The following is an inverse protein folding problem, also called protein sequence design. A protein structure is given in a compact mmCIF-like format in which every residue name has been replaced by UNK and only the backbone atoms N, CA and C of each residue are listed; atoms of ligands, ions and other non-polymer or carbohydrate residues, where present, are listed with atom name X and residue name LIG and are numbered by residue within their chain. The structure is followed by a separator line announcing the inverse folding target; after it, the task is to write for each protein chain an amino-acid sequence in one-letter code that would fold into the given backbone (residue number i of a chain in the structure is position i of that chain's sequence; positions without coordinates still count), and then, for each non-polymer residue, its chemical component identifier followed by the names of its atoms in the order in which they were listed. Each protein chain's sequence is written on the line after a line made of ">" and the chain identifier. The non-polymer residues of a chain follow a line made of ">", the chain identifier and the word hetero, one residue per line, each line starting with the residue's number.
data_IF_154918765220
#
_entry.id   IF_154918765220
#
_cell.length_a   1.000
_cell.length_b   1.000
_cell.length_c   1.000
_cell.angle_alpha   90.00
_cell.angle_beta   90.00
_cell.angle_gamma   90.00
#
_symmetry.space_group_name_H-M   'P 1'
#
loop_
_entity.id
_entity.type
_entity.pdbx_description
1 polymer ?
#
# COMPACT_ATOMS: atom_id res chain seq x y z
N UNK A 1 32.59 10.17 -44.90
CA UNK A 1 31.24 11.31 -44.86
C UNK A 1 31.69 12.40 -43.59
N UNK A 2 31.66 13.28 -43.66
CA UNK A 2 32.22 14.91 -42.99
C UNK A 2 31.20 15.44 -42.60
N UNK A 3 29.42 15.25 -42.80
CA UNK A 3 28.74 15.85 -42.60
C UNK A 3 27.37 15.34 -42.39
N UNK A 4 26.12 15.77 -42.51
CA UNK A 4 24.88 14.58 -41.65
C UNK A 4 24.05 14.60 -43.09
N UNK A 5 23.62 13.20 -42.87
CA UNK A 5 23.28 12.16 -43.87
C UNK A 5 21.71 13.06 -43.56
N UNK A 6 20.87 13.61 -44.66
CA UNK A 6 19.74 14.17 -44.96
C UNK A 6 19.13 13.47 -45.68
N UNK A 7 17.73 13.11 -45.29
CA UNK A 7 16.74 12.18 -45.90
C UNK A 7 15.64 12.88 -45.95
N UNK A 8 15.33 12.95 -47.26
CA UNK A 8 14.01 13.60 -47.46
C UNK A 8 12.78 12.75 -47.68
N UNK A 9 13.04 11.39 -47.41
CA UNK A 9 11.21 10.77 -47.93
C UNK A 9 11.19 10.39 -47.06
N UNK A 10 9.73 9.86 -47.02
CA UNK A 10 9.19 9.21 -45.76
C UNK A 10 9.70 8.17 -45.17
N UNK A 11 9.64 6.79 -45.77
CA UNK A 11 10.90 5.96 -45.29
C UNK A 11 12.15 6.35 -45.83
N UNK A 12 13.00 6.58 -44.57
CA UNK A 12 14.17 7.14 -44.65
C UNK A 12 15.23 6.22 -44.57
N UNK A 13 15.58 5.19 -43.10
CA UNK A 13 16.32 4.57 -43.19
C UNK A 13 15.60 3.07 -42.77
N UNK A 14 16.33 1.59 -43.77
CA UNK A 14 15.80 0.45 -43.29
C UNK A 14 16.73 -0.12 -42.62
N UNK A 15 16.77 -1.13 -41.49
CA UNK A 15 17.64 -2.00 -41.15
C UNK A 15 17.04 -2.97 -41.00
N UNK A 16 17.63 -4.36 -41.85
CA UNK A 16 16.92 -5.56 -42.37
C UNK A 16 17.99 -7.08 -42.10
N UNK A 17 17.25 -8.14 -41.84
CA UNK A 17 17.65 -9.30 -42.89
C UNK A 17 16.22 -9.42 -43.53
N UNK A 18 16.78 -11.06 -43.71
CA UNK A 18 15.75 -11.82 -45.05
C UNK A 18 14.03 -11.82 -44.28
N UNK A 19 13.94 -11.98 -42.96
CA UNK A 19 12.69 -12.17 -42.34
C UNK A 19 12.08 -10.52 -41.73
N UNK A 20 12.93 -9.39 -41.47
CA UNK A 20 12.28 -8.38 -40.63
C UNK A 20 13.20 -7.35 -41.34
N UNK A 21 12.65 -6.57 -41.99
CA UNK A 21 13.41 -5.21 -41.62
C UNK A 21 12.14 -4.26 -40.45
N UNK A 22 13.07 -3.24 -40.25
CA UNK A 22 12.67 -1.96 -39.65
C UNK A 22 12.68 -0.92 -39.86
N UNK A 23 11.79 -0.20 -40.50
CA UNK A 23 11.61 1.28 -41.38
C UNK A 23 11.92 2.41 -39.86
N UNK A 24 12.98 3.27 -40.22
CA UNK A 24 12.66 4.60 -39.46
C UNK A 24 11.46 5.40 -40.02
N UNK A 25 10.20 5.31 -40.34
CA UNK A 25 9.50 6.15 -40.78
C UNK A 25 9.00 7.73 -41.18
N UNK A 26 9.28 8.71 -41.33
CA UNK A 26 8.60 10.04 -40.92
C UNK A 26 7.71 10.50 -41.81
N UNK A 27 6.32 10.31 -40.70
CA UNK A 27 5.28 10.23 -41.96
C UNK A 27 4.57 11.58 -40.90
N UNK A 28 3.48 12.56 -41.44
CA UNK A 28 3.10 13.52 -41.05
C UNK A 28 3.44 14.25 -40.47
N UNK A 29 3.44 14.17 -38.55
CA UNK A 29 3.91 14.92 -37.60
C UNK A 29 4.58 13.85 -36.80
N UNK A 30 5.14 12.90 -37.11
CA UNK A 30 5.21 11.49 -36.72
C UNK A 30 6.95 10.78 -37.06
N UNK A 31 7.79 10.69 -35.81
CA UNK A 31 8.90 9.26 -36.40
C UNK A 31 8.53 7.97 -35.75
N UNK A 32 8.05 7.45 -36.52
CA UNK A 32 7.87 5.79 -36.26
C UNK A 32 8.92 5.21 -36.46
N UNK A 33 9.22 4.17 -36.06
CA UNK A 33 9.73 2.85 -35.74
C UNK A 33 9.01 1.23 -36.12
N UNK A 34 9.26 0.80 -37.69
CA UNK A 34 7.75 0.27 -38.34
C UNK A 34 8.35 -1.01 -38.92
N UNK A 35 7.94 -2.13 -38.14
CA UNK A 35 8.50 -3.42 -38.83
C UNK A 35 7.86 -3.72 -40.02
N UNK A 36 8.66 -4.32 -41.18
CA UNK A 36 7.75 -4.72 -42.15
C UNK A 36 6.77 -6.43 -42.06
N UNK A 37 6.41 -7.27 -42.37
CA UNK A 37 6.15 -8.34 -42.36
C UNK A 37 6.80 -9.58 -42.64
N UNK A 38 6.91 -10.70 -41.62
CA UNK A 38 8.00 -11.82 -41.68
C UNK A 38 8.07 -11.99 -43.10
N UNK A 39 9.38 -12.43 -43.47
CA UNK A 39 9.85 -13.06 -45.15
C UNK A 39 9.84 -11.23 -45.85
N UNK A 40 10.04 -10.40 -45.43
CA UNK A 40 9.61 -9.40 -46.05
C UNK A 40 10.55 -7.88 -45.94
N UNK A 41 11.93 -8.69 -45.13
CA UNK A 41 12.81 -7.58 -44.48
C UNK A 41 13.37 -6.54 -45.42
N UNK A 42 13.78 -6.99 -46.49
CA UNK A 42 14.10 -5.91 -47.50
C UNK A 42 13.70 -4.93 -48.18
N UNK A 43 12.91 -5.79 -49.01
CA UNK A 43 11.77 -4.92 -49.74
C UNK A 43 10.54 -4.91 -49.48
N UNK A 44 9.70 -5.41 -48.47
CA UNK A 44 8.70 -5.06 -47.94
C UNK A 44 8.22 -3.94 -47.52
N UNK A 45 6.87 -3.94 -47.86
CA UNK A 45 6.25 -2.59 -47.45
C UNK A 45 5.96 -2.25 -46.08
N UNK A 46 5.53 -1.29 -45.51
CA UNK A 46 5.28 -1.23 -43.81
C UNK A 46 4.49 -2.09 -43.19
N UNK A 47 4.85 -2.87 -41.86
CA UNK A 47 3.77 -3.54 -41.30
C UNK A 47 2.78 -2.49 -40.85
N UNK A 48 2.03 -3.68 -40.01
CA UNK A 48 1.11 -2.63 -39.13
C UNK A 48 1.25 -2.25 -37.85
N UNK A 49 2.41 -2.94 -37.20
CA UNK A 49 2.67 -2.21 -35.92
C UNK A 49 3.33 -0.94 -35.91
N UNK A 50 3.08 -0.44 -34.84
CA UNK A 50 3.39 0.66 -34.54
C UNK A 50 4.14 1.01 -32.82
N UNK A 51 5.31 0.15 -32.49
CA UNK A 51 6.09 -0.50 -31.35
C UNK A 51 6.43 1.07 -30.77
N UNK A 52 7.11 2.15 -31.23
CA UNK A 52 7.36 3.48 -31.05
C UNK A 52 7.16 4.26 -31.77
N UNK A 53 7.02 5.50 -31.62
CA UNK A 53 6.69 6.58 -31.71
C UNK A 53 6.75 8.07 -31.77
N UNK A 54 7.49 9.02 -31.87
CA UNK A 54 7.38 10.34 -31.05
C UNK A 54 6.87 11.32 -32.21
N UNK A 55 6.13 12.07 -31.53
CA UNK A 55 4.89 12.72 -31.77
C UNK A 55 6.26 14.08 -31.97
N UNK A 56 6.15 14.63 -33.14
CA UNK A 56 7.48 15.62 -33.44
C UNK A 56 7.16 16.98 -33.31
N UNK A 57 5.87 17.21 -32.78
CA UNK A 57 4.95 18.80 -32.16
C UNK A 57 4.87 18.52 -31.09
N UNK A 58 4.27 17.88 -30.12
CA UNK A 58 4.66 17.83 -28.75
C UNK A 58 5.77 16.82 -28.17
N UNK A 59 6.44 15.93 -29.05
CA UNK A 59 7.87 15.70 -28.32
C UNK A 59 6.77 13.86 -27.87
N UNK A 60 5.69 14.18 -27.16
CA UNK A 60 5.22 12.96 -26.61
C UNK A 60 5.90 11.37 -27.66
N UNK A 61 6.18 10.84 -26.57
CA UNK A 61 6.72 8.94 -26.84
C UNK A 61 5.46 8.37 -26.74
N UNK A 62 5.16 7.44 -27.85
CA UNK A 62 3.95 6.41 -28.12
C UNK A 62 4.77 5.15 -27.84
N UNK A 63 4.37 4.10 -27.21
CA UNK A 63 4.50 2.81 -26.86
C UNK A 63 3.46 1.77 -26.97
N UNK A 64 3.08 1.13 -28.42
CA UNK A 64 1.76 0.65 -28.22
C UNK A 64 1.61 -0.54 -28.11
N UNK A 65 2.85 -1.50 -28.24
CA UNK A 65 2.93 -3.02 -27.86
C UNK A 65 3.61 -3.58 -26.88
N UNK A 66 3.36 -2.53 -25.84
CA UNK A 66 3.86 -3.36 -24.35
C UNK A 66 5.30 -2.63 -24.20
N UNK A 67 5.37 -2.53 -22.86
CA UNK A 67 6.87 -2.14 -23.00
C UNK A 67 7.83 -3.02 -21.71
N UNK A 68 8.69 -3.30 -21.58
CA UNK A 68 9.09 -4.40 -20.47
C UNK A 68 10.24 -3.92 -19.99
N UNK A 69 10.35 -3.21 -18.92
CA UNK A 69 11.79 -2.07 -18.28
C UNK A 69 12.00 -3.18 -17.63
N UNK A 70 13.33 -3.46 -17.82
CA UNK A 70 14.32 -4.04 -16.28
C UNK A 70 15.23 -3.24 -15.65
N UNK A 71 14.83 -2.98 -14.41
CA UNK A 71 15.10 -1.75 -13.21
C UNK A 71 13.69 -1.21 -12.89
N UNK A 72 14.32 0.30 -12.86
CA UNK A 72 13.29 1.16 -11.97
C UNK A 72 12.43 2.10 -13.09
N UNK A 73 11.16 2.39 -13.18
CA UNK A 73 10.73 3.05 -13.59
C UNK A 73 10.14 4.01 -13.17
N UNK A 74 10.61 5.24 -13.02
CA UNK A 74 9.69 6.61 -12.34
C UNK A 74 8.73 7.06 -13.59
N UNK A 75 7.83 7.30 -12.66
CA UNK A 75 6.54 7.94 -13.56
C UNK A 75 5.59 9.07 -12.56
N UNK A 76 6.41 10.00 -13.11
CA UNK A 76 6.38 11.68 -12.41
C UNK A 76 7.95 12.29 -11.91
N UNK A 77 7.70 13.60 -11.60
CA UNK A 77 8.68 14.54 -11.19
C UNK A 77 7.48 15.45 -10.46
N UNK A 78 6.23 15.02 -10.05
CA UNK A 78 5.16 15.64 -9.90
C UNK A 78 4.58 16.91 -10.59
N UNK A 79 3.41 17.07 -11.50
CA UNK A 79 2.65 16.59 -10.66
C UNK A 79 1.46 16.45 -11.39
N UNK A 80 1.03 14.98 -10.81
CA UNK A 80 -0.68 14.59 -10.96
C UNK A 80 -1.41 15.07 -10.09
N UNK A 81 -1.94 15.93 -9.87
CA UNK A 81 -3.43 16.49 -9.09
C UNK A 81 -4.36 16.30 -9.78
N UNK A 82 -4.92 15.45 -9.49
CA UNK A 82 -6.31 15.37 -8.66
C UNK A 82 -8.21 15.14 -10.09
N UNK A 83 -7.07 14.48 -11.07
CA UNK A 83 -8.14 14.40 -12.20
C UNK A 83 -8.19 13.76 -13.63
N UNK A 84 -9.01 13.27 -14.04
CA UNK A 84 -9.28 11.69 -15.03
C UNK A 84 -8.55 10.63 -14.05
N UNK A 85 -8.85 9.94 -15.26
CA UNK A 85 -8.43 8.31 -14.62
C UNK A 85 -6.84 8.67 -14.86
N UNK A 86 -6.22 8.40 -13.41
CA UNK A 86 -4.81 8.91 -13.09
C UNK A 86 -4.08 8.15 -12.06
N UNK A 87 -2.24 8.31 -12.49
CA UNK A 87 -1.89 7.50 -11.80
C UNK A 87 -0.59 8.33 -11.83
N UNK A 88 0.06 9.05 -10.62
CA UNK A 88 1.70 9.43 -10.63
C UNK A 88 1.97 9.30 -9.11
N UNK A 89 3.04 8.67 -9.22
CA UNK A 89 3.45 7.29 -8.45
C UNK A 89 5.05 8.48 -8.12
N UNK A 90 5.10 8.93 -7.07
CA UNK A 90 6.84 9.43 -6.10
C UNK A 90 7.46 10.23 -6.98
N UNK A 91 8.42 10.85 -5.85
CA UNK A 91 9.44 11.45 -7.20
C UNK A 91 10.61 10.83 -7.04
N UNK A 92 11.96 10.42 -7.13
CA UNK A 92 12.90 10.17 -6.70
C UNK A 92 13.33 9.43 -5.35
N UNK A 93 12.38 9.26 -4.16
CA UNK A 93 13.05 8.65 -3.00
C UNK A 93 11.15 8.38 -2.77
N UNK A 94 10.36 8.60 -3.00
CA UNK A 94 9.06 7.95 -2.60
C UNK A 94 8.11 7.38 -4.25
N UNK A 95 7.29 6.55 -3.25
CA UNK A 95 6.53 5.45 -4.17
C UNK A 95 6.14 4.17 -3.77
N UNK A 96 5.96 3.13 -4.63
CA UNK A 96 5.57 1.91 -4.74
C UNK A 96 6.92 1.08 -5.24
N UNK A 97 7.26 0.17 -4.13
CA UNK A 97 8.53 -0.68 -4.75
C UNK A 97 8.50 -2.34 -4.80
N UNK A 98 8.29 -3.19 -5.76
CA UNK A 98 8.65 -4.39 -5.62
C UNK A 98 9.91 -5.09 -4.78
N UNK A 99 9.65 -5.51 -3.78
CA UNK A 99 10.94 -5.53 -2.82
C UNK A 99 11.59 -7.24 -3.07
N UNK A 100 10.86 -7.80 -3.84
CA UNK A 100 10.83 -9.08 -4.10
C UNK A 100 9.76 -9.74 -3.93
N UNK A 101 9.46 -10.93 -4.20
CA UNK A 101 8.78 -12.45 -4.30
C UNK A 101 7.08 -11.95 -3.27
N UNK A 102 6.29 -11.62 -4.25
CA UNK A 102 5.47 -10.84 -4.23
C UNK A 102 5.02 -9.70 -2.56
N UNK A 103 6.11 -9.56 -2.23
CA UNK A 103 6.24 -8.24 -1.81
C UNK A 103 5.96 -6.36 -2.60
N UNK A 104 5.53 -5.96 -2.22
CA UNK A 104 4.94 -4.48 -2.48
C UNK A 104 5.03 -3.85 -1.19
N UNK A 105 6.56 -2.93 -1.70
CA UNK A 105 6.68 -1.86 -0.09
C UNK A 105 5.76 -0.28 -0.63
N UNK A 106 5.64 0.13 0.38
CA UNK A 106 5.50 1.88 0.40
C UNK A 106 6.48 2.67 0.85
N UNK A 107 6.99 3.64 0.15
CA UNK A 107 8.26 4.77 0.24
C UNK A 107 7.78 5.76 0.24
N UNK A 108 8.36 6.89 1.38
CA UNK A 108 8.24 7.84 1.07
C UNK A 108 9.30 8.83 1.97
N UNK A 109 10.15 9.60 1.55
CA UNK A 109 11.78 10.40 1.45
C UNK A 109 12.66 9.38 1.96
N UNK A 110 12.63 8.28 1.07
CA UNK A 110 13.61 7.32 1.27
C UNK A 110 13.48 6.03 2.27
N UNK A 111 12.57 6.45 3.02
CA UNK A 111 11.88 5.41 3.91
C UNK A 111 11.17 4.60 3.67
N UNK A 112 10.94 2.86 3.82
CA UNK A 112 9.72 2.14 3.81
C UNK A 112 8.50 2.31 4.93
N UNK A 113 7.61 2.95 4.59
CA UNK A 113 6.52 2.78 5.76
C UNK A 113 5.29 2.14 6.01
N UNK A 114 5.85 1.06 4.78
CA UNK A 114 4.69 -0.31 5.02
C UNK A 114 5.13 -1.33 4.25
N UNK A 115 4.68 -1.75 4.06
CA UNK A 115 4.60 -3.15 3.08
C UNK A 115 3.19 -3.97 2.85
N UNK A 116 2.63 -5.28 1.68
CA UNK A 116 2.00 -5.87 1.34
C UNK A 116 2.96 -6.96 1.22
N UNK A 117 2.34 -8.54 2.06
CA UNK A 117 2.99 -9.63 1.87
C UNK A 117 2.22 -10.26 1.52
N UNK A 118 2.30 -11.80 1.56
CA UNK A 118 1.48 -13.32 1.78
C UNK A 118 0.75 -13.07 2.97
N UNK A 119 1.66 -12.57 4.14
CA UNK A 119 0.73 -12.42 5.09
C UNK A 119 -0.40 -11.24 5.84
N UNK A 120 -0.21 -9.96 4.79
CA UNK A 120 -1.17 -9.23 4.77
C UNK A 120 -0.37 -7.69 4.74
N UNK A 121 -1.37 -6.70 5.51
CA UNK A 121 -1.00 -5.43 5.44
C UNK A 121 0.09 -5.32 6.46
N UNK A 122 1.32 -4.57 6.42
CA UNK A 122 2.74 -4.18 7.26
C UNK A 122 2.47 -2.50 7.33
N UNK A 123 2.52 -2.21 8.73
CA UNK A 123 2.82 -0.33 8.46
C UNK A 123 3.55 -0.57 9.55
N UNK A 124 4.37 0.19 9.78
CA UNK A 124 5.94 0.91 10.11
C UNK A 124 5.79 1.78 11.09
N UNK A 125 4.54 2.93 10.35
CA UNK A 125 4.32 4.26 11.26
C UNK A 125 3.11 3.95 11.69
N UNK A 126 2.83 5.05 11.93
CA UNK A 126 1.44 5.38 13.24
C UNK A 126 0.26 5.05 12.31
N UNK A 127 -1.10 4.42 12.36
CA UNK A 127 -2.28 4.52 11.95
C UNK A 127 -3.40 5.92 12.67
N UNK A 128 -3.12 6.84 11.70
CA UNK A 128 -3.90 7.93 11.99
C UNK A 128 -5.23 7.91 11.37
N UNK A 129 -6.47 8.67 11.82
CA UNK A 129 -7.82 9.06 10.93
C UNK A 129 -7.82 10.70 11.40
N UNK A 130 -7.97 11.20 10.30
CA UNK A 130 -8.03 12.55 10.31
C UNK A 130 -10.06 12.78 9.87
N UNK A 131 -10.54 13.20 10.51
CA UNK A 131 -12.00 13.68 10.78
C UNK A 131 -12.99 12.57 10.95
N UNK A 132 -12.67 11.11 10.42
CA UNK A 132 -13.41 9.94 10.30
C UNK A 132 -12.81 8.92 11.29
N UNK A 133 -13.56 7.67 11.17
CA UNK A 133 -13.38 6.59 12.20
C UNK A 133 -12.84 5.66 11.15
N UNK A 134 -11.43 5.00 12.25
CA UNK A 134 -10.82 3.58 12.16
C UNK A 134 -12.33 2.70 12.98
N UNK A 135 -12.73 1.78 11.51
CA UNK A 135 -13.65 1.02 10.96
C UNK A 135 -13.04 -0.39 11.31
N UNK A 136 -13.34 -1.17 12.20
CA UNK A 136 -13.14 -2.91 12.12
C UNK A 136 -14.77 -4.19 11.96
N UNK A 137 -14.96 -4.32 10.87
CA UNK A 137 -15.90 -5.02 10.61
C UNK A 137 -16.21 -6.35 10.82
N UNK A 138 -15.42 -7.32 11.34
CA UNK A 138 -15.22 -8.74 11.24
C UNK A 138 -16.27 -9.14 12.27
N UNK A 139 -16.44 -10.44 11.76
CA UNK A 139 -17.27 -11.63 12.79
C UNK A 139 -16.02 -12.72 13.81
N UNK A 140 -14.80 -11.86 13.51
CA UNK A 140 -14.02 -12.82 14.22
C UNK A 140 -13.91 -12.08 15.77
N UNK A 141 -13.70 -13.11 16.43
CA UNK A 141 -13.65 -12.12 18.52
C UNK A 141 -12.69 -11.75 18.69
N UNK A 142 -11.32 -11.27 17.58
CA UNK A 142 -10.26 -10.42 17.95
C UNK A 142 -10.45 -9.44 17.26
N UNK A 143 -10.55 -8.18 16.74
CA UNK A 143 -10.40 -7.27 16.14
C UNK A 143 -8.93 -6.29 16.02
N UNK A 144 -8.50 -6.30 17.44
CA UNK A 144 -7.42 -5.62 17.96
C UNK A 144 -6.80 -6.83 19.16
N UNK A 145 -5.44 -7.34 18.70
CA UNK A 145 -4.63 -7.78 19.40
C UNK A 145 -3.62 -7.65 19.72
N UNK A 146 -3.46 -7.59 21.32
CA UNK A 146 -1.94 -7.59 21.96
C UNK A 146 -1.07 -9.02 22.16
N UNK A 147 -0.32 -8.98 21.28
CA UNK A 147 0.27 -10.50 21.62
C UNK A 147 1.69 -10.62 21.79
N UNK A 148 2.40 -11.49 22.67
CA UNK A 148 3.81 -11.75 22.76
C UNK A 148 4.48 -12.24 21.56
N UNK A 149 5.65 -12.20 21.79
CA UNK A 149 6.63 -12.17 20.14
C UNK A 149 6.19 -14.13 20.11
N UNK A 150 6.26 -14.54 21.10
CA UNK A 150 5.62 -16.12 20.90
C UNK A 150 4.44 -16.02 20.19
N UNK A 151 3.66 -15.16 20.26
CA UNK A 151 2.23 -15.39 19.06
C UNK A 151 0.82 -15.67 20.21
N UNK A 152 1.52 -15.05 21.14
CA UNK A 152 0.20 -15.35 22.70
C UNK A 152 -0.75 -14.25 23.15
N UNK A 153 -2.07 -14.14 22.87
CA UNK A 153 -3.03 -13.19 23.04
C UNK A 153 -2.60 -12.81 24.43
N UNK A 154 -2.75 -11.89 24.96
CA UNK A 154 -2.53 -11.06 26.21
C UNK A 154 -3.90 -10.06 26.34
N UNK A 155 -4.09 -9.56 25.65
CA UNK A 155 -5.30 -9.15 25.34
C UNK A 155 -5.85 -8.44 24.18
N UNK A 156 -7.09 -8.41 23.70
CA UNK A 156 -7.93 -8.51 22.38
C UNK A 156 -9.12 -7.33 23.09
N UNK A 157 -9.00 -7.02 21.56
CA UNK A 157 -10.71 -6.08 21.76
C UNK A 157 -11.52 -6.47 20.12
N UNK A 158 -12.67 -6.77 20.63
CA UNK A 158 -13.58 -7.11 19.59
C UNK A 158 -15.66 -7.08 19.52
N UNK A 159 -15.85 -6.76 18.20
CA UNK A 159 -17.47 -7.21 18.28
C UNK A 159 -18.06 -8.12 17.97
N UNK A 160 -19.26 -8.21 19.13
CA UNK A 160 -19.68 -10.36 18.80
C UNK A 160 -20.94 -9.93 18.04
N UNK A 161 -21.16 -11.11 17.11
CA UNK A 161 -22.57 -10.64 16.47
C UNK A 161 -23.79 -11.18 17.36
N UNK A 162 -23.94 -10.09 18.42
CA UNK A 162 -25.59 -9.68 19.10
C UNK A 162 -24.73 -8.80 20.52
N UNK A 163 -23.68 -8.30 20.63
CA UNK A 163 -23.46 -7.61 21.68
C UNK A 163 -22.25 -8.42 22.40
N UNK A 164 -21.21 -7.96 23.20
CA UNK A 164 -21.06 -7.07 24.05
C UNK A 164 -19.63 -6.36 24.58
N UNK A 165 -19.82 -5.13 24.19
CA UNK A 165 -18.42 -4.52 24.77
C UNK A 165 -17.33 -4.03 23.77
N UNK A 166 -16.21 -2.89 23.84
CA UNK A 166 -16.34 -2.08 24.18
C UNK A 166 -16.65 -0.55 23.80
N UNK A 167 -17.11 0.69 24.51
CA UNK A 167 -17.60 1.75 24.21
C UNK A 167 -17.28 2.71 25.24
N UNK A 168 -16.89 4.01 24.97
CA UNK A 168 -16.61 5.43 26.08
C UNK A 168 -16.49 6.68 25.46
N UNK A 169 -17.39 7.32 26.38
CA UNK A 169 -18.51 8.44 26.40
C UNK A 169 -17.46 9.89 26.72
N UNK A 170 -18.69 10.74 26.21
CA UNK A 170 -18.35 12.26 26.28
C UNK A 170 -17.93 13.20 26.86
N UNK A 171 -17.40 13.95 27.68
CA UNK A 171 -16.79 14.94 28.66
C UNK A 171 -17.58 15.86 29.79
N UNK A 172 -18.24 14.94 30.20
CA UNK A 172 -18.86 14.59 31.20
C UNK A 172 -19.79 13.63 32.58
N UNK A 173 -18.30 13.06 32.31
CA UNK A 173 -18.62 11.93 33.04
C UNK A 173 -17.01 10.89 33.98
N UNK A 174 -16.08 11.11 34.92
CA UNK A 174 -15.57 9.81 35.52
C UNK A 174 -15.53 8.69 34.86
N UNK A 175 -15.45 7.92 33.95
CA UNK A 175 -15.41 6.79 33.57
C UNK A 175 -14.18 6.17 34.47
N UNK A 176 -14.33 5.54 36.22
CA UNK A 176 -13.53 4.62 36.72
C UNK A 176 -13.47 3.41 35.92
N UNK A 177 -12.83 2.76 35.07
CA UNK A 177 -12.27 1.22 34.29
C UNK A 177 -11.85 0.62 35.94
N UNK A 178 -12.38 0.11 36.61
CA UNK A 178 -12.08 -1.07 37.75
C UNK A 178 -11.22 -2.07 37.29
N UNK A 179 -9.56 -1.94 36.90
CA UNK A 179 -9.08 -3.08 36.89
C UNK A 179 -9.14 -3.85 37.93
N UNK A 180 -9.78 -5.28 37.70
CA UNK A 180 -9.27 -6.44 38.81
C UNK A 180 -8.09 -7.29 38.43
N UNK A 181 -7.10 -7.75 38.92
CA UNK A 181 -6.16 -8.78 38.80
C UNK A 181 -6.53 -9.60 39.67
N UNK A 182 -7.17 -10.53 39.07
CA UNK A 182 -7.44 -11.36 40.58
C UNK A 182 -6.05 -12.69 40.18
N UNK A 183 -5.42 -11.92 41.56
CA UNK A 183 -4.23 -13.29 41.60
C UNK A 183 -4.16 -12.81 43.39
N UNK A 184 -4.66 -13.86 43.78
CA UNK A 184 -4.88 -14.27 45.52
C UNK A 184 -5.62 -13.09 46.35
N UNK A 185 -6.46 -13.60 46.89
CA UNK A 185 -6.96 -13.23 48.37
C UNK A 185 -8.07 -11.65 48.01
N UNK A 186 -8.82 -11.31 47.53
CA UNK A 186 -9.66 -10.35 47.49
C UNK A 186 -10.96 -10.50 48.20
N UNK A 187 -11.25 -10.05 49.43
CA UNK A 187 -12.77 -10.32 49.87
C UNK A 187 -13.74 -9.00 49.43
N UNK A 188 -14.27 -8.88 48.87
CA UNK A 188 -15.59 -7.56 47.90
C UNK A 188 -16.57 -7.69 49.87
N UNK A 189 -16.54 -6.85 51.09
CA UNK A 189 -17.71 -6.30 51.96
C UNK A 189 -18.28 -4.96 51.25
N UNK A 190 -19.56 -5.18 50.24
CA UNK A 190 -20.24 -3.94 49.96
C UNK A 190 -21.10 -3.25 50.73
N UNK A 191 -21.01 -2.31 51.69
CA UNK A 191 -21.38 -1.69 52.95
C UNK A 191 -22.26 -0.79 51.74
N UNK A 192 -23.52 -0.86 51.45
CA UNK A 192 -24.38 0.13 51.18
C UNK A 192 -24.95 0.19 52.16
N UNK A 193 -24.80 2.11 52.11
CA UNK A 193 -25.88 2.68 52.74
C UNK A 193 -27.48 1.69 53.65
N UNK A 194 -27.14 1.07 54.65
CA UNK A 194 -28.18 1.84 55.88
C UNK A 194 -27.63 1.79 56.85
N UNK A 195 -28.54 2.85 57.22
CA UNK A 195 -27.45 3.78 58.76
C UNK A 195 -27.05 2.37 60.07
N UNK A 196 -25.63 2.73 60.29
CA UNK A 196 -25.22 1.56 61.15
C UNK A 196 -25.30 0.64 61.53
N UNK A 197 -24.31 -0.29 61.77
CA UNK A 197 -24.00 -1.42 62.30
C UNK A 197 -22.49 -1.74 62.48
N UNK A 198 -21.95 -2.21 63.91
CA UNK A 198 -20.95 -2.00 64.52
C UNK A 198 -20.06 -2.71 63.72
N UNK A 199 -18.17 -2.45 64.11
CA UNK A 199 -17.51 -3.31 63.61
C UNK A 199 -16.81 -3.84 64.76
N UNK A 200 -17.57 -5.37 64.81
CA UNK A 200 -16.10 -6.19 65.89
C UNK A 200 -15.03 -6.73 65.11
N UNK A 201 -13.86 -6.20 65.90
CA UNK A 201 -12.64 -7.01 65.25
C UNK A 201 -13.12 -8.63 66.70
N UNK A 202 -13.22 -9.73 66.28
CA UNK A 202 -12.62 -10.66 67.18
C UNK A 202 -11.33 -11.28 67.17
N UNK A 203 -10.34 -10.77 67.83
CA UNK A 203 -9.30 -11.46 67.95
C UNK A 203 -9.00 -13.07 68.45
N UNK A 204 -8.98 -14.13 67.75
CA UNK A 204 -8.90 -15.36 68.51
C UNK A 204 -7.43 -15.18 69.14
N UNK A 205 -7.39 -15.31 70.35
CA UNK A 205 -6.15 -15.62 70.97
C UNK A 205 -6.30 -17.00 71.43
N UNK A 206 -5.45 -18.00 70.74
CA UNK A 206 -5.88 -19.52 71.35
C UNK A 206 -5.39 -19.35 72.84
N UNK A 207 -5.55 -19.76 74.09
CA UNK A 207 -4.95 -20.06 75.41
C UNK A 207 -5.27 -21.59 75.80
N UNK A 208 -3.60 -22.41 75.46
CA UNK A 208 -3.46 -23.59 76.10
C UNK A 208 -3.38 -23.27 77.24
N UNK A 209 -4.13 -24.42 78.47
CA UNK A 209 -3.69 -24.28 79.93
C UNK A 209 -2.52 -25.23 79.55
#
# INVERSE_FOLDING_TARGET
>A
MTGELKIGTMNALRIFNDAFGLIFRRSEESLHFIPTAEGQGENGDIGPLRPFAINLRTGAIYVSHGAKIEGGLAIGATDNALGENSIVLGDNDTGFRQDGDGIISFYSNGSRIGHIDGLGLHLYKDIESNCSNFRLKSNYRHHITFTNEDGSIRMFLWKDNGGDGVHINTVQMVVVISFLKQMGDLRWEVVRKLRLVAIFMVQCGETTG
#
